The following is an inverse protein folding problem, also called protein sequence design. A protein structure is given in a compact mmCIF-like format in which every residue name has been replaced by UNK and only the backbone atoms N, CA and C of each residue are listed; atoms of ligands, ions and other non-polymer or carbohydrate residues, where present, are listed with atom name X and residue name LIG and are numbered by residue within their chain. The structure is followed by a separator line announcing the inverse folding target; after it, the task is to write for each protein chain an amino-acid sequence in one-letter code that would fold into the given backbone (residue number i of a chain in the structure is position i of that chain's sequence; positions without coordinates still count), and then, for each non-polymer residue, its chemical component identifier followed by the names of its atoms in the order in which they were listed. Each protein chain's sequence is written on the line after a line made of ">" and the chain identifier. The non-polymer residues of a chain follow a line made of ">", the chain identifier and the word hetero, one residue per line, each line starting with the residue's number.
data_IF_430807983595
#
_entry.id   IF_430807983595
#
_cell.length_a   1.000
_cell.length_b   1.000
_cell.length_c   1.000
_cell.angle_alpha   90.00
_cell.angle_beta   90.00
_cell.angle_gamma   90.00
#
_symmetry.space_group_name_H-M   'P 1'
#
loop_
_entity.id
_entity.type
_entity.pdbx_description
1 polymer ?
#
# COMPACT_ATOMS: atom_id res chain seq x y z
N UNK A 1 -11.37 -14.25 -6.55
CA UNK A 1 -11.43 -15.96 -6.16
C UNK A 1 -12.21 -15.63 -4.64
N UNK A 2 -13.03 -15.82 -5.02
CA UNK A 2 -14.01 -16.02 -3.66
C UNK A 2 -13.53 -17.49 -2.50
N UNK A 3 -13.66 -17.30 -1.35
CA UNK A 3 -12.95 -18.40 -0.75
C UNK A 3 -14.48 -18.98 -0.49
N UNK A 4 -14.17 -20.10 -0.51
CA UNK A 4 -15.48 -20.72 -0.17
C UNK A 4 -16.39 -21.10 1.66
N UNK A 5 -17.36 -20.78 1.72
CA UNK A 5 -17.85 -20.94 3.14
C UNK A 5 -17.41 -21.95 4.42
N UNK A 6 -16.62 -22.93 3.55
CA UNK A 6 -16.16 -23.97 4.04
C UNK A 6 -15.18 -23.21 4.72
N UNK A 7 -14.08 -22.68 3.90
CA UNK A 7 -12.87 -22.27 4.26
C UNK A 7 -13.35 -20.87 5.53
N UNK A 8 -14.11 -20.16 5.66
CA UNK A 8 -14.23 -19.16 6.18
C UNK A 8 -15.04 -20.12 7.64
N UNK A 9 -15.76 -20.68 7.97
CA UNK A 9 -16.13 -21.10 8.60
C UNK A 9 -14.98 -22.02 9.70
N UNK A 10 -14.19 -22.59 8.98
CA UNK A 10 -13.05 -23.27 9.38
C UNK A 10 -11.77 -22.18 9.94
N UNK A 11 -11.56 -21.35 9.28
CA UNK A 11 -10.33 -20.09 9.91
C UNK A 11 -11.26 -19.16 11.00
N UNK A 12 -12.42 -19.06 11.23
CA UNK A 12 -13.20 -18.33 12.23
C UNK A 12 -13.11 -19.30 13.81
N UNK A 13 -13.55 -20.97 13.26
CA UNK A 13 -13.31 -22.08 14.25
C UNK A 13 -11.63 -21.95 14.69
N UNK A 14 -10.90 -22.15 13.97
CA UNK A 14 -9.63 -22.15 14.23
C UNK A 14 -9.48 -20.16 15.20
N UNK A 15 -9.57 -19.55 14.69
CA UNK A 15 -9.17 -18.49 15.43
C UNK A 15 -10.17 -18.16 16.92
N UNK A 16 -11.14 -18.68 16.90
CA UNK A 16 -11.82 -19.13 18.21
C UNK A 16 -11.27 -20.24 19.26
N UNK A 17 -10.59 -21.13 18.33
CA UNK A 17 -9.74 -22.06 19.48
C UNK A 17 -8.30 -21.30 20.15
N UNK A 18 -7.72 -20.76 19.27
CA UNK A 18 -6.70 -20.15 19.49
C UNK A 18 -6.81 -18.96 20.66
N UNK A 19 -7.95 -18.64 20.40
CA UNK A 19 -8.30 -17.15 21.02
C UNK A 19 -8.39 -17.63 22.75
N UNK A 20 -8.83 -19.34 22.65
CA UNK A 20 -9.46 -19.80 23.60
C UNK A 20 -8.23 -20.12 24.94
N UNK A 21 -6.93 -20.08 24.28
CA UNK A 21 -5.50 -20.32 25.23
C UNK A 21 -4.94 -19.02 25.45
N UNK A 22 -5.64 -17.83 24.87
CA UNK A 22 -4.53 -16.53 25.41
C UNK A 22 -4.89 -16.39 26.87
N UNK A 23 -3.67 -16.00 27.61
CA UNK A 23 -3.53 -15.77 28.65
C UNK A 23 -2.87 -14.61 29.02
N UNK A 24 -2.69 -14.00 30.05
CA UNK A 24 -2.14 -12.72 30.38
C UNK A 24 -0.85 -12.43 29.89
N UNK A 25 0.19 -13.45 30.50
CA UNK A 25 1.69 -13.64 29.47
C UNK A 25 1.38 -13.28 28.20
N UNK A 26 0.64 -13.29 27.33
CA UNK A 26 0.77 -13.45 25.65
C UNK A 26 0.45 -12.06 25.66
N UNK A 27 -0.30 -11.70 26.51
CA UNK A 27 -1.15 -9.99 26.40
C UNK A 27 -0.09 -9.31 26.72
N UNK A 28 0.86 -9.38 27.72
CA UNK A 28 1.50 -8.87 28.15
C UNK A 28 2.90 -8.81 26.88
N UNK A 29 3.05 -9.83 26.49
CA UNK A 29 4.04 -10.01 25.51
C UNK A 29 4.04 -9.23 24.08
N UNK A 30 2.53 -9.34 23.78
CA UNK A 30 2.23 -8.42 22.76
C UNK A 30 1.72 -7.15 22.78
N UNK A 31 1.48 -6.51 23.99
CA UNK A 31 2.05 -4.60 24.45
C UNK A 31 3.15 -4.75 24.94
N UNK A 32 4.35 -5.54 25.00
CA UNK A 32 5.80 -5.15 25.05
C UNK A 32 6.06 -4.93 23.30
N UNK A 33 6.05 -6.27 22.86
CA UNK A 33 6.45 -6.26 21.67
C UNK A 33 5.84 -5.13 20.41
N UNK A 34 4.69 -4.77 20.64
CA UNK A 34 3.98 -4.26 19.99
C UNK A 34 4.42 -2.38 19.96
N UNK A 35 4.80 -2.32 21.57
CA UNK A 35 5.11 -0.86 21.56
C UNK A 35 6.62 -0.84 21.10
N UNK A 36 7.29 -1.61 21.26
CA UNK A 36 8.75 -1.93 21.06
C UNK A 36 9.00 -1.47 19.46
N UNK A 37 8.21 -1.82 18.61
CA UNK A 37 7.84 -2.36 17.34
C UNK A 37 7.31 -0.49 16.86
N UNK A 38 6.41 -0.02 17.46
CA UNK A 38 5.92 1.02 17.23
C UNK A 38 7.17 2.09 17.68
N UNK A 39 7.62 1.84 18.22
CA UNK A 39 9.17 3.10 18.49
C UNK A 39 10.16 2.89 18.06
N UNK A 40 10.45 1.89 17.71
CA UNK A 40 11.21 1.63 16.28
C UNK A 40 11.20 2.28 14.90
N UNK A 41 10.03 2.06 14.35
CA UNK A 41 8.94 2.77 13.15
C UNK A 41 8.84 4.15 13.66
N UNK A 42 8.97 4.29 14.76
CA UNK A 42 8.60 5.98 14.47
C UNK A 42 10.20 6.48 14.79
N UNK A 43 10.76 6.35 15.36
CA UNK A 43 12.32 7.04 15.18
C UNK A 43 13.04 6.41 14.21
N UNK A 44 12.92 5.38 13.35
CA UNK A 44 13.16 5.25 12.43
C UNK A 44 12.51 4.17 11.13
N UNK A 45 11.76 5.02 10.35
CA UNK A 45 10.88 4.18 9.37
C UNK A 45 11.36 3.20 8.81
N UNK A 46 11.10 2.23 8.60
CA UNK A 46 11.81 1.11 7.62
C UNK A 46 11.81 2.21 6.09
N UNK A 47 13.05 1.81 5.25
CA UNK A 47 13.69 2.19 4.07
C UNK A 47 12.36 2.39 3.18
N UNK A 48 11.75 0.67 3.08
CA UNK A 48 10.91 0.41 2.20
C UNK A 48 9.32 1.54 2.16
N UNK A 49 9.27 1.62 3.70
CA UNK A 49 7.56 2.62 3.33
C UNK A 49 8.47 3.71 3.45
N UNK A 50 9.68 4.93 3.63
CA UNK A 50 9.74 6.37 3.74
C UNK A 50 9.75 6.05 1.49
N UNK A 51 10.28 5.02 1.07
CA UNK A 51 10.74 4.47 -0.58
C UNK A 51 9.22 4.68 -0.76
N UNK A 52 8.07 3.89 -0.43
CA UNK A 52 6.62 3.66 -1.03
C UNK A 52 6.03 5.21 -0.94
N UNK A 53 6.11 6.03 -0.01
CA UNK A 53 5.65 7.24 0.24
C UNK A 53 5.75 8.30 -0.79
N UNK A 54 7.38 8.18 -0.87
CA UNK A 54 7.82 8.66 -2.26
C UNK A 54 7.25 8.59 -3.11
N UNK A 55 6.85 7.17 -3.62
CA UNK A 55 6.91 7.29 -4.82
C UNK A 55 5.46 7.36 -5.13
N UNK A 56 4.53 6.99 -4.25
CA UNK A 56 2.98 7.63 -3.94
C UNK A 56 3.29 9.26 -4.63
N UNK A 57 4.03 9.92 -3.80
CA UNK A 57 3.72 11.14 -3.73
C UNK A 57 4.33 11.60 -5.11
N UNK A 58 5.27 10.70 -5.87
CA UNK A 58 5.53 10.95 -6.79
C UNK A 58 4.33 10.95 -8.41
N UNK A 59 3.95 10.03 -8.00
CA UNK A 59 3.03 9.27 -8.87
C UNK A 59 1.45 10.47 -9.27
N UNK A 60 1.18 10.89 -7.82
CA UNK A 60 0.12 11.84 -7.46
C UNK A 60 0.28 13.26 -8.12
N UNK A 61 1.82 13.43 -8.05
CA UNK A 61 2.43 14.70 -8.74
C UNK A 61 2.14 14.80 -10.39
N UNK A 62 2.91 13.55 -10.88
CA UNK A 62 2.52 13.26 -12.13
C UNK A 62 1.01 13.54 -12.66
N UNK A 63 -0.10 12.95 -12.08
CA UNK A 63 -1.10 13.06 -12.18
C UNK A 63 -1.82 14.06 -12.64
N UNK A 64 -1.27 15.24 -11.24
CA UNK A 64 -1.61 16.79 -11.13
C UNK A 64 -1.00 17.33 -12.39
N UNK A 65 0.42 17.01 -13.17
CA UNK A 65 1.05 17.68 -13.94
C UNK A 65 0.37 17.29 -15.25
N UNK A 66 -0.05 16.09 -15.47
CA UNK A 66 -0.91 15.96 -16.76
C UNK A 66 -2.09 16.34 -16.50
N UNK A 67 -2.88 16.57 -15.62
CA UNK A 67 -4.01 17.23 -15.77
C UNK A 67 -4.28 18.49 -16.58
N UNK A 68 -3.00 19.65 -15.87
CA UNK A 68 -2.65 20.41 -15.99
C UNK A 68 -2.24 20.99 -17.06
N UNK A 69 -1.77 19.82 -18.01
CA UNK A 69 -0.93 20.08 -19.22
C UNK A 69 0.90 20.34 -19.29
N UNK A 70 0.84 20.13 -17.86
CA UNK A 70 2.83 20.85 -17.34
C UNK A 70 3.36 19.69 -18.10
N UNK A 71 3.16 18.37 -17.78
CA UNK A 71 4.06 16.66 -18.57
C UNK A 71 2.76 15.99 -19.40
N UNK A 72 3.00 15.56 -20.55
CA UNK A 72 2.31 14.97 -21.50
C UNK A 72 3.44 13.64 -22.10
N UNK A 73 4.55 13.72 -21.88
CA UNK A 73 5.57 12.97 -21.94
C UNK A 73 5.14 11.76 -21.68
N UNK A 74 4.07 11.16 -21.18
CA UNK A 74 3.84 9.76 -20.24
C UNK A 74 2.98 9.10 -21.34
N UNK A 75 3.02 7.42 -21.82
CA UNK A 75 1.97 7.10 -22.68
C UNK A 75 1.20 6.80 -21.44
N UNK A 76 0.03 6.89 -22.39
CA UNK A 76 -1.36 6.54 -22.15
C UNK A 76 -1.97 5.73 -20.51
N UNK A 77 -1.33 4.29 -21.32
CA UNK A 77 -1.77 3.22 -20.22
C UNK A 77 -0.54 3.56 -18.83
N UNK A 78 0.24 4.02 -18.80
CA UNK A 78 0.99 4.42 -17.77
C UNK A 78 0.79 5.09 -16.91
N UNK A 79 -0.36 6.36 -17.49
CA UNK A 79 -1.25 7.22 -16.52
C UNK A 79 -2.32 6.83 -16.20
N UNK A 80 -3.06 5.65 -16.98
CA UNK A 80 -4.23 4.86 -16.39
C UNK A 80 -3.92 3.88 -15.01
N UNK A 81 -2.67 3.53 -15.70
CA UNK A 81 -2.44 2.10 -14.34
C UNK A 81 -2.01 3.12 -12.78
N UNK A 82 -1.25 4.57 -13.13
CA UNK A 82 -0.81 5.14 -12.00
C UNK A 82 -2.16 5.77 -11.12
N UNK A 83 -3.39 6.55 -12.02
CA UNK A 83 -4.33 6.85 -11.62
C UNK A 83 -5.19 5.36 -10.89
N UNK A 84 -4.89 4.49 -11.64
CA UNK A 84 -5.97 3.35 -10.87
C UNK A 84 -5.20 2.79 -9.45
N UNK A 85 -3.71 2.78 -9.33
CA UNK A 85 -2.99 2.66 -8.31
C UNK A 85 -3.28 3.63 -7.37
N UNK A 86 -3.35 4.96 -7.57
CA UNK A 86 -3.29 6.16 -7.15
C UNK A 86 -5.15 6.12 -5.85
N UNK A 87 -6.18 5.61 -7.03
CA UNK A 87 -7.02 5.65 -6.59
C UNK A 87 -7.68 4.33 -5.59
N UNK A 88 -6.97 3.10 -5.94
CA UNK A 88 -6.74 1.65 -5.29
C UNK A 88 -6.25 2.48 -3.84
N UNK A 89 -5.66 3.41 -3.51
CA UNK A 89 -4.69 3.70 -2.22
C UNK A 89 -5.49 4.78 -1.37
N UNK A 90 -6.68 5.28 -2.35
CA UNK A 90 -7.08 6.34 -1.79
C UNK A 90 -8.46 5.87 -0.75
N UNK A 91 -9.04 4.72 -1.75
CA UNK A 91 -10.28 3.66 -1.15
C UNK A 91 -10.16 2.46 -1.32
N UNK A 92 -9.35 1.58 -0.08
CA UNK A 92 -9.35 0.42 0.13
C UNK A 92 -10.50 -0.25 0.35
N UNK A 93 -11.58 0.70 0.71
CA UNK A 93 -13.01 0.14 1.04
C UNK A 93 -13.52 -0.25 0.12
N UNK A 94 -13.67 0.36 -0.91
CA UNK A 94 -14.75 -0.19 -2.43
C UNK A 94 -14.27 -1.16 -2.93
N UNK A 95 -13.18 -1.90 -2.71
CA UNK A 95 -13.28 -3.26 -3.70
C UNK A 95 -12.90 -4.27 -2.91
N UNK A 96 -12.69 -4.31 -1.33
CA UNK A 96 -12.74 -5.54 -0.73
C UNK A 96 -14.63 -5.28 0.61
N UNK A 97 -15.34 -5.81 0.00
CA UNK A 97 -16.34 -6.35 0.98
C UNK A 97 -15.45 -6.88 2.69
N UNK A 98 -16.03 -6.36 3.72
CA UNK A 98 -15.56 -6.74 4.92
C UNK A 98 -15.08 -7.93 5.08
N UNK A 99 -14.42 -8.89 5.03
CA UNK A 99 -14.17 -10.57 5.64
C UNK A 99 -12.66 -10.76 6.31
N UNK A 100 -11.74 -10.48 5.88
CA UNK A 100 -10.49 -10.75 5.87
C UNK A 100 -9.61 -10.68 7.36
N UNK A 101 -9.09 -10.66 8.55
CA UNK A 101 -8.30 -9.89 8.98
C UNK A 101 -6.77 -9.36 8.42
N UNK A 102 -6.53 -10.50 7.55
CA UNK A 102 -4.85 -10.78 7.05
C UNK A 102 -4.15 -10.60 5.88
N UNK A 103 -5.58 -11.50 4.46
CA UNK A 103 -5.31 -11.71 3.83
C UNK A 103 -5.29 -10.64 2.36
N UNK A 104 -6.57 -9.69 2.78
CA UNK A 104 -6.31 -8.54 1.45
C UNK A 104 -5.30 -7.64 1.16
N UNK A 105 -4.48 -7.19 2.50
CA UNK A 105 -3.53 -6.27 2.55
C UNK A 105 -2.36 -6.59 1.54
N UNK A 106 -2.33 -7.61 1.25
CA UNK A 106 -1.26 -8.82 0.42
C UNK A 106 -1.62 -8.31 -0.94
N UNK A 107 -2.91 -8.54 -1.45
CA UNK A 107 -3.43 -8.01 -2.78
C UNK A 107 -3.40 -6.80 -2.91
N UNK A 108 -3.36 -5.24 -1.76
CA UNK A 108 -3.33 -4.62 -2.24
C UNK A 108 -2.36 -3.77 -2.31
N UNK A 109 -1.41 -4.08 -1.67
CA UNK A 109 0.58 -3.73 -2.07
C UNK A 109 1.21 -4.29 -3.25
N UNK A 110 0.38 -5.52 -3.52
CA UNK A 110 1.07 -6.24 -4.67
C UNK A 110 0.59 -5.09 -6.04
N UNK A 111 -0.87 -4.99 -5.94
CA UNK A 111 -1.39 -3.61 -7.24
C UNK A 111 -0.31 -2.42 -6.94
N UNK A 112 -0.45 -2.26 -6.30
CA UNK A 112 0.56 -0.89 -6.23
C UNK A 112 2.04 -1.26 -6.94
N UNK A 113 2.43 -2.24 -5.79
CA UNK A 113 3.31 -2.49 -6.46
C UNK A 113 4.16 -2.82 -8.10
N UNK A 114 2.96 -3.34 -8.57
CA UNK A 114 2.98 -3.91 -10.26
C UNK A 114 2.82 -2.65 -10.56
N UNK A 115 1.94 -1.64 -10.42
CA UNK A 115 1.84 -0.64 -10.70
C UNK A 115 3.19 0.38 -10.87
N UNK A 116 3.75 0.76 -9.58
CA UNK A 116 4.74 1.14 -9.51
C UNK A 116 6.32 0.26 -10.35
N UNK A 117 6.24 -0.86 -10.63
CA UNK A 117 7.00 -1.69 -11.77
C UNK A 117 6.96 -1.41 -12.88
N UNK A 118 5.54 -1.02 -13.37
CA UNK A 118 5.25 -0.91 -14.93
C UNK A 118 5.50 0.41 -14.92
N UNK A 119 5.10 1.66 -14.18
CA UNK A 119 5.23 2.72 -14.37
C UNK A 119 6.62 3.46 -13.98
N UNK A 120 7.95 2.66 -13.48
CA UNK A 120 8.89 3.22 -12.99
C UNK A 120 9.77 3.79 -13.79
N UNK A 121 10.14 3.57 -14.94
CA UNK A 121 11.04 4.31 -15.78
C UNK A 121 10.38 5.47 -16.27
N UNK A 122 9.20 6.08 -16.36
CA UNK A 122 8.21 6.60 -16.70
C UNK A 122 8.26 8.17 -15.49
N UNK A 123 7.90 7.05 -14.57
CA UNK A 123 8.36 7.89 -13.05
C UNK A 123 9.83 8.41 -12.76
N UNK A 124 10.42 7.76 -13.32
CA UNK A 124 11.79 8.50 -13.13
C UNK A 124 12.47 9.51 -14.39
N UNK A 125 11.78 9.76 -15.47
CA UNK A 125 11.61 10.55 -16.25
C UNK A 125 11.20 12.07 -15.88
N UNK A 126 9.99 11.56 -15.46
CA UNK A 126 9.14 12.97 -14.64
C UNK A 126 9.89 13.11 -13.42
N UNK A 127 10.59 12.81 -12.95
CA UNK A 127 11.34 12.77 -11.42
C UNK A 127 12.36 13.94 -11.91
N UNK A 128 12.91 13.48 -12.61
CA UNK A 128 14.09 14.16 -13.55
C UNK A 128 13.93 15.46 -14.18
N UNK A 129 12.64 15.70 -14.77
CA UNK A 129 11.97 16.71 -15.09
C UNK A 129 11.69 17.61 -14.19
N UNK A 130 10.96 16.82 -13.28
CA UNK A 130 10.43 18.02 -12.39
C UNK A 130 11.35 19.06 -11.46
N UNK A 131 12.54 17.73 -10.69
CA UNK A 131 13.83 18.17 -10.21
C UNK A 131 14.09 19.59 -11.14
N UNK A 132 14.68 19.20 -12.66
CA UNK A 132 14.99 20.53 -12.96
C UNK A 132 13.94 21.59 -13.56
N UNK A 133 12.61 21.36 -13.33
CA UNK A 133 11.58 22.80 -13.28
C UNK A 133 11.93 23.30 -12.01
N UNK A 134 12.05 22.74 -10.54
CA UNK A 134 12.20 23.79 -9.57
C UNK A 134 13.42 24.03 -9.61
N UNK A 135 14.73 23.60 -9.74
CA UNK A 135 16.02 24.36 -10.15
C UNK A 135 16.15 25.92 -10.71
N UNK A 136 15.14 25.99 -11.59
CA UNK A 136 15.13 27.54 -12.15
C UNK A 136 14.49 28.32 -11.53
#
# INVERSE_FOLDING_TARGET
>A
MEMSKEQEEKARRQFEEDIKNVDQDDVEYASKKGQSKINEFGNNPPNALVKLWNDIKLMVALIADYVDGNYKEVPWNVIASIVGAVVYFASPIDVIPDFIPLVGYLDDALVIKLALDFAKSDLEKYQTWKDRKLAL
#
